data_IF_678666096642
#
_entry.id   IF_678666096642
#
_cell.length_a   1.000
_cell.length_b   1.000
_cell.length_c   1.000
_cell.angle_alpha   90.00
_cell.angle_beta   90.00
_cell.angle_gamma   90.00
#
_symmetry.space_group_name_H-M   'P 1'
#
loop_
_entity.id
_entity.type
_entity.pdbx_description
1 polymer ?
#
# COMPACT_ATOMS: atom_id res chain seq x y z
N UNK A 1 -12.16 -0.38 -38.24
CA UNK A 1 -10.51 -0.74 -39.20
C UNK A 1 -10.18 0.11 -39.95
N UNK A 2 -8.98 1.34 -40.34
CA UNK A 2 -8.69 1.33 -41.16
C UNK A 2 -8.22 0.30 -42.10
N UNK A 3 -8.63 0.71 -43.25
CA UNK A 3 -8.25 0.13 -44.42
C UNK A 3 -6.85 -0.84 -44.88
N UNK A 4 -6.07 -0.01 -43.81
CA UNK A 4 -4.56 0.15 -44.30
C UNK A 4 -3.76 -0.41 -43.42
N UNK A 5 -4.27 -1.11 -41.93
CA UNK A 5 -3.17 -1.59 -40.91
C UNK A 5 -4.50 -1.55 -39.48
N UNK A 6 -4.25 -2.92 -38.90
CA UNK A 6 -4.95 -3.13 -37.40
C UNK A 6 -4.36 -1.80 -36.65
N UNK A 7 -5.40 -1.74 -35.66
CA UNK A 7 -4.95 -0.60 -34.52
C UNK A 7 -4.15 -1.46 -33.63
N UNK A 8 -3.74 -2.79 -33.82
CA UNK A 8 -2.39 -3.44 -32.75
C UNK A 8 -1.06 -2.48 -33.26
N UNK A 9 -0.91 -2.64 -35.19
CA UNK A 9 -0.16 -2.52 -35.42
C UNK A 9 0.29 -0.71 -35.91
N UNK A 10 -0.76 -0.31 -35.66
CA UNK A 10 -0.66 0.92 -35.39
C UNK A 10 -0.21 1.54 -34.36
N UNK A 11 -0.26 1.09 -33.14
CA UNK A 11 0.48 1.42 -31.75
C UNK A 11 1.43 0.72 -31.50
N UNK A 12 1.79 -0.36 -32.27
CA UNK A 12 3.25 -1.00 -32.05
C UNK A 12 3.69 -0.36 -32.77
N UNK A 13 3.99 0.08 -33.78
CA UNK A 13 5.06 1.32 -34.50
C UNK A 13 5.88 2.19 -33.71
N UNK A 14 6.69 2.43 -33.58
CA UNK A 14 7.17 3.80 -33.33
C UNK A 14 6.64 4.82 -34.35
N UNK A 15 6.71 6.50 -34.24
CA UNK A 15 6.68 7.19 -35.44
C UNK A 15 7.20 7.31 -36.33
N UNK A 16 8.49 6.99 -36.46
CA UNK A 16 9.12 7.14 -37.76
C UNK A 16 8.57 5.70 -38.82
N UNK A 17 8.39 4.50 -38.20
CA UNK A 17 7.79 3.25 -39.01
C UNK A 17 6.77 3.39 -39.36
N UNK A 18 5.94 4.05 -38.75
CA UNK A 18 4.31 4.48 -38.86
C UNK A 18 4.56 5.12 -40.32
N UNK A 19 5.25 5.99 -40.23
CA UNK A 19 5.23 7.18 -41.06
C UNK A 19 5.95 6.71 -42.48
N UNK A 20 6.72 6.05 -42.28
CA UNK A 20 7.40 4.79 -43.49
C UNK A 20 5.96 3.68 -44.39
N UNK A 21 5.97 3.08 -43.15
CA UNK A 21 4.94 2.16 -43.54
C UNK A 21 2.95 2.73 -44.08
N UNK A 22 3.33 4.00 -44.07
CA UNK A 22 2.40 5.03 -44.56
C UNK A 22 2.60 5.54 -45.87
N UNK A 23 4.02 5.99 -46.18
CA UNK A 23 4.39 6.43 -47.44
C UNK A 23 4.24 5.19 -48.14
N UNK A 24 4.89 3.98 -47.85
CA UNK A 24 5.31 2.82 -48.82
C UNK A 24 4.25 2.28 -49.59
N UNK A 25 2.79 2.99 -48.24
CA UNK A 25 1.43 1.93 -48.78
C UNK A 25 0.72 3.20 -49.67
N UNK A 26 1.60 4.93 -50.06
CA UNK A 26 0.57 5.29 -50.61
C UNK A 26 -0.43 6.13 -49.92
N UNK A 27 -0.36 5.78 -49.04
CA UNK A 27 -1.86 6.82 -47.97
C UNK A 27 -1.48 8.11 -48.08
N UNK A 28 -2.67 8.89 -48.73
CA UNK A 28 -3.05 10.22 -48.32
C UNK A 28 -2.38 11.27 -47.24
N UNK A 29 -2.40 11.91 -47.47
CA UNK A 29 -2.22 12.99 -46.27
C UNK A 29 -2.88 13.40 -45.57
N UNK A 30 -4.27 12.92 -45.95
CA UNK A 30 -5.45 13.36 -44.75
C UNK A 30 -5.77 11.96 -44.23
N UNK A 31 -5.77 10.77 -44.98
CA UNK A 31 -5.62 9.30 -44.13
C UNK A 31 -4.64 9.12 -43.29
N UNK A 32 -3.09 10.09 -43.26
CA UNK A 32 -2.15 9.65 -42.40
C UNK A 32 -2.57 10.49 -40.69
N UNK A 33 -3.34 11.44 -41.55
CA UNK A 33 -3.51 12.54 -39.96
C UNK A 33 -5.03 11.73 -39.22
N UNK A 34 -5.78 10.79 -39.98
CA UNK A 34 -6.78 10.13 -39.30
C UNK A 34 -5.96 8.83 -38.24
N UNK A 35 -5.10 8.60 -39.35
CA UNK A 35 -4.31 7.44 -38.41
C UNK A 35 -3.67 7.35 -37.03
N UNK A 36 -3.45 8.71 -37.35
CA UNK A 36 -2.29 9.11 -36.31
C UNK A 36 -3.37 9.56 -34.88
N UNK A 37 -4.09 10.31 -35.29
CA UNK A 37 -5.51 10.54 -34.50
C UNK A 37 -6.22 9.31 -33.49
N UNK A 38 -6.27 8.03 -34.50
CA UNK A 38 -6.90 6.91 -33.90
C UNK A 38 -5.44 6.21 -33.21
N UNK A 39 -4.42 6.22 -33.87
CA UNK A 39 -3.37 5.61 -32.73
C UNK A 39 -3.34 6.71 -31.54
N UNK A 40 -3.24 7.75 -31.11
CA UNK A 40 -3.42 9.01 -29.88
C UNK A 40 -4.70 8.38 -29.31
N UNK A 41 -5.69 7.49 -29.94
CA UNK A 41 -6.57 7.55 -29.28
C UNK A 41 -6.55 6.18 -28.40
N UNK A 42 -6.10 5.16 -29.12
CA UNK A 42 -6.11 3.91 -28.74
C UNK A 42 -5.13 3.78 -27.70
N UNK A 43 -3.53 5.19 -27.65
CA UNK A 43 -2.29 5.06 -26.64
C UNK A 43 -3.25 5.48 -24.87
N UNK A 44 -4.06 6.71 -25.62
CA UNK A 44 -5.08 7.23 -24.33
C UNK A 44 -5.96 6.26 -23.51
N UNK A 45 -6.38 5.53 -24.54
CA UNK A 45 -7.51 4.32 -23.78
C UNK A 45 -6.79 3.16 -22.96
N UNK A 46 -5.21 3.02 -23.24
CA UNK A 46 -4.36 2.47 -22.40
C UNK A 46 -3.76 3.09 -20.82
N UNK A 47 -3.44 4.18 -21.41
CA UNK A 47 -3.18 5.18 -20.46
C UNK A 47 -4.16 5.29 -19.31
N UNK A 48 -5.05 5.33 -19.42
CA UNK A 48 -6.47 5.46 -18.41
C UNK A 48 -6.93 3.95 -17.91
N UNK A 49 -6.24 3.11 -18.72
CA UNK A 49 -6.29 1.51 -18.11
C UNK A 49 -4.86 1.43 -17.06
N UNK A 50 -3.96 1.87 -17.77
CA UNK A 50 -2.86 1.65 -17.03
C UNK A 50 -2.96 2.44 -15.29
N UNK A 51 -3.44 3.61 -15.72
CA UNK A 51 -3.36 4.83 -14.63
C UNK A 51 -4.97 4.49 -12.91
N UNK A 52 -5.64 3.43 -14.09
CA UNK A 52 -6.73 3.58 -12.79
C UNK A 52 -6.53 1.80 -12.13
N UNK A 53 -5.24 1.14 -13.10
CA UNK A 53 -4.66 0.05 -12.71
C UNK A 53 -3.51 0.73 -11.72
N UNK A 54 -2.75 1.71 -11.85
CA UNK A 54 -1.75 1.86 -10.53
C UNK A 54 -2.34 2.56 -8.91
N UNK A 55 -3.72 3.20 -9.50
CA UNK A 55 -3.89 3.69 -8.39
C UNK A 55 -4.99 2.88 -7.49
N UNK A 56 -5.23 1.20 -8.48
CA UNK A 56 -6.07 -0.01 -7.30
C UNK A 56 -4.81 -0.67 -6.74
N UNK A 57 -3.47 -0.83 -7.03
CA UNK A 57 -2.25 -1.23 -7.19
C UNK A 57 -2.07 -0.70 -5.75
N UNK A 58 -1.65 0.72 -5.90
CA UNK A 58 -1.31 1.53 -4.55
C UNK A 58 -2.62 1.66 -3.46
N UNK A 59 -3.82 1.54 -3.63
CA UNK A 59 -4.91 1.27 -3.01
C UNK A 59 -4.55 -0.24 -1.97
N UNK A 60 -4.21 -1.30 -3.07
CA UNK A 60 -4.13 -2.49 -2.52
C UNK A 60 -3.08 -2.84 -1.13
N UNK A 61 -2.37 -1.91 -1.75
CA UNK A 61 -0.67 -1.87 -0.72
C UNK A 61 -1.30 -1.25 0.14
N UNK A 62 -1.55 -0.07 0.08
CA UNK A 62 -1.95 0.98 1.17
C UNK A 62 -3.04 0.14 2.18
N UNK A 63 -4.20 -0.97 2.10
CA UNK A 63 -4.50 -0.89 2.46
C UNK A 63 -4.13 -2.71 3.86
N UNK A 64 -3.24 -3.49 2.76
CA UNK A 64 -2.43 -4.34 3.39
C UNK A 64 -1.40 -3.73 4.30
N UNK A 65 -0.77 -2.71 3.98
CA UNK A 65 0.18 -1.98 5.21
C UNK A 65 -0.58 -1.44 6.65
N UNK A 66 -1.76 -0.77 6.41
CA UNK A 66 -2.83 -0.82 7.08
C UNK A 66 -3.31 -1.82 8.07
N UNK A 67 -3.07 -3.19 7.54
CA UNK A 67 -3.86 -4.28 7.91
C UNK A 67 -2.40 -4.31 9.17
N UNK A 68 -1.32 -4.27 8.64
CA UNK A 68 0.18 -4.51 8.93
C UNK A 68 0.12 -4.00 10.66
N UNK A 69 -0.23 -2.61 10.20
CA UNK A 69 0.05 -1.49 11.35
C UNK A 69 -1.00 -1.75 12.87
N UNK A 70 -2.12 -1.87 11.83
CA UNK A 70 -3.29 -2.01 13.18
C UNK A 70 -3.01 -3.04 14.10
N UNK A 71 -2.41 -4.63 13.27
CA UNK A 71 -2.07 -5.76 14.21
C UNK A 71 -1.45 -5.38 14.91
N UNK A 72 0.16 -4.66 14.41
CA UNK A 72 0.90 -4.24 15.53
C UNK A 72 0.49 -3.04 16.39
N UNK A 73 -0.27 -2.48 16.31
CA UNK A 73 -0.91 -1.61 17.41
C UNK A 73 -1.65 -2.00 18.57
N UNK A 74 -2.13 -3.20 17.90
CA UNK A 74 -3.25 -4.32 19.05
C UNK A 74 -2.04 -4.84 20.01
N UNK A 75 -1.13 -5.31 19.21
CA UNK A 75 0.09 -6.75 20.13
C UNK A 75 0.57 -5.38 21.21
N UNK A 76 1.01 -4.33 20.49
CA UNK A 76 1.62 -3.19 21.40
C UNK A 76 0.76 -2.10 22.56
N UNK A 77 -0.26 -2.28 22.20
CA UNK A 77 -1.49 -2.27 23.61
C UNK A 77 -1.38 -2.98 24.54
N UNK A 78 -1.77 -4.21 24.11
CA UNK A 78 -1.89 -5.65 24.77
C UNK A 78 -0.22 -5.72 25.55
N UNK A 79 0.87 -5.04 25.27
CA UNK A 79 1.57 -5.13 26.34
C UNK A 79 1.96 -4.15 26.87
N UNK A 80 1.33 -3.41 26.18
CA UNK A 80 1.12 -1.66 27.21
C UNK A 80 0.03 -2.32 28.70
N UNK A 81 -0.40 -2.81 28.90
CA UNK A 81 -1.77 -3.28 29.34
C UNK A 81 -0.79 -4.36 31.08
N UNK A 82 -0.06 -5.52 30.15
CA UNK A 82 0.56 -6.82 30.74
C UNK A 82 1.52 -5.42 31.70
N UNK A 83 2.72 -4.65 30.90
CA UNK A 83 3.30 -4.26 31.65
C UNK A 83 2.99 -2.80 33.04
N UNK A 84 1.66 -2.24 32.86
CA UNK A 84 0.74 -1.46 33.90
C UNK A 84 0.49 -2.55 35.02
N UNK A 85 0.22 -3.48 34.74
CA UNK A 85 -0.23 -4.69 35.57
C UNK A 85 0.58 -5.04 36.34
N UNK A 86 1.58 -5.70 35.62
CA UNK A 86 3.27 -6.08 36.23
C UNK A 86 3.45 -5.16 37.15
N UNK A 87 3.69 -4.13 36.94
CA UNK A 87 4.31 -3.06 38.11
C UNK A 87 3.14 -2.50 39.13
N UNK A 88 1.77 -2.81 39.05
CA UNK A 88 0.66 -2.65 40.24
C UNK A 88 0.93 -3.66 40.88
N UNK A 89 1.60 -4.98 40.20
CA UNK A 89 1.55 -5.97 41.07
C UNK A 89 2.50 -6.16 41.94
N UNK A 90 3.97 -5.34 41.29
CA UNK A 90 4.91 -5.23 41.99
C UNK A 90 5.18 -4.28 43.15
N UNK A 91 4.41 -3.37 42.67
CA UNK A 91 4.21 -2.23 43.71
C UNK A 91 3.51 -2.70 45.16
N UNK A 92 2.32 -3.49 45.09
CA UNK A 92 1.27 -4.34 46.37
C UNK A 92 2.04 -4.90 46.71
N UNK A 93 3.40 -5.73 45.94
CA UNK A 93 4.41 -6.51 47.27
C UNK A 93 5.30 -6.11 47.87
N UNK A 94 5.62 -4.61 47.04
CA UNK A 94 6.73 -4.13 47.99
C UNK A 94 6.32 -2.91 48.74
N UNK A 95 4.91 -2.99 48.95
CA UNK A 95 4.11 -2.46 50.36
C UNK A 95 3.63 -3.67 51.79
N UNK A 96 3.43 -5.03 51.11
CA UNK A 96 3.05 -5.53 51.96
C UNK A 96 4.15 -6.69 52.65
N UNK A 97 5.49 -6.09 52.85
CA UNK A 97 6.51 -6.78 53.50
C UNK A 97 7.12 -5.84 54.81
N UNK A 98 6.14 -4.78 54.48
CA UNK A 98 6.95 -4.13 56.06
C UNK A 98 5.88 -3.83 57.22
N UNK A 99 5.03 -5.24 57.44
CA UNK A 99 3.88 -4.89 58.80
C UNK A 99 3.84 -6.46 59.59
N UNK A 100 4.71 -6.80 59.46
CA UNK A 100 4.71 -8.49 60.77
C UNK A 100 6.26 -8.06 61.62
N UNK A 101 6.60 -7.04 62.04
CA UNK A 101 7.42 -6.91 63.13
C UNK A 101 6.82 -6.89 64.39
N UNK A 102 5.80 -7.75 64.89
CA UNK A 102 4.80 -7.33 66.23
C UNK A 102 5.90 -7.98 67.29
N UNK A 103 6.65 -6.59 67.83
CA UNK A 103 7.46 -6.92 68.93
C UNK A 103 6.52 -7.46 70.18
N UNK A 104 7.15 -9.22 70.11
CA UNK A 104 6.68 -9.48 71.13
C UNK A 104 6.82 -8.89 72.66
N UNK A 105 5.96 -8.84 73.41
CA UNK A 105 5.29 -8.30 75.11
C UNK A 105 6.75 -9.14 76.13
N UNK A 106 7.80 -8.60 76.18
CA UNK A 106 8.88 -9.36 77.30
C UNK A 106 8.28 -9.17 78.13
N UNK A 107 7.74 -10.10 79.03
CA UNK A 107 7.16 -9.81 80.78
C UNK A 107 8.50 -10.85 81.41
N UNK A 108 8.96 -9.98 81.87
CA UNK A 108 9.98 -10.11 82.88
C UNK A 108 9.64 -10.08 84.09
N UNK A 109 10.13 -11.68 84.73
CA UNK A 109 9.80 -12.35 86.13
C UNK A 109 10.93 -12.20 86.75
N UNK A 110 10.94 -11.23 87.81
CA UNK A 110 11.19 -11.89 88.98
C UNK A 110 11.59 -10.20 90.03
#
# INVERSE_FOLDING_TARGET
MTSYMTEAEIVSLDIKDLNKKLKYKNVSKPEQQEIKKLRRKIKMKKYRKDSRMRKATELERLLELRAILVDELICLEQEVVYLHSSKDHLIKHSHSSDEDDEYGEFVVVD
#
